data_IF_542225186196
#
_entry.id   IF_542225186196
#
_cell.length_a   1.000
_cell.length_b   1.000
_cell.length_c   1.000
_cell.angle_alpha   90.00
_cell.angle_beta   90.00
_cell.angle_gamma   90.00
#
_symmetry.space_group_name_H-M   'P 1'
#
loop_
_entity.id
_entity.type
_entity.pdbx_description
1 polymer ?
#
# COMPACT_ATOMS: atom_id res chain seq x y z
N UNK A 1 38.35 -7.01 -2.09
CA UNK A 1 37.30 -7.36 -1.33
C UNK A 1 36.19 -6.65 -1.79
N UNK A 2 35.03 -7.81 -2.76
CA UNK A 2 33.70 -7.38 -3.42
C UNK A 2 32.87 -6.67 -2.14
N UNK A 3 32.52 -5.63 -2.10
CA UNK A 3 31.46 -4.95 -0.80
C UNK A 3 30.10 -5.54 -1.11
N UNK A 4 29.64 -6.41 0.04
CA UNK A 4 28.15 -6.68 0.02
C UNK A 4 27.65 -6.02 0.38
N UNK A 5 27.05 -5.59 -0.81
CA UNK A 5 25.80 -4.63 -0.77
C UNK A 5 24.13 -5.18 -0.03
N UNK A 6 24.19 -6.83 0.10
CA UNK A 6 22.69 -7.00 0.41
C UNK A 6 22.37 -6.70 1.48
N UNK A 7 23.25 -6.05 2.36
CA UNK A 7 22.57 -5.88 4.14
C UNK A 7 22.22 -4.19 3.74
N UNK A 8 22.80 -3.38 2.07
CA UNK A 8 22.35 -1.92 2.80
C UNK A 8 21.54 -1.60 2.39
N UNK A 9 21.04 -0.81 2.99
CA UNK A 9 19.71 -0.15 2.37
C UNK A 9 19.61 0.25 1.29
N UNK A 10 20.44 0.54 0.43
CA UNK A 10 20.20 0.77 -0.98
C UNK A 10 19.84 -0.55 -1.85
N UNK A 11 19.99 -1.67 -1.30
CA UNK A 11 19.24 -2.88 -1.59
C UNK A 11 17.73 -2.48 -1.81
N UNK A 12 16.98 -1.50 -0.80
CA UNK A 12 15.67 -1.66 -1.01
C UNK A 12 15.08 -2.64 -0.22
N UNK A 13 15.54 -3.71 0.66
CA UNK A 13 15.10 -4.82 1.65
C UNK A 13 14.85 -3.70 3.49
N UNK A 14 15.10 -2.65 3.30
CA UNK A 14 14.68 -1.78 3.92
C UNK A 14 13.70 -0.98 4.02
N UNK A 15 13.17 -0.94 2.83
CA UNK A 15 12.36 0.40 2.08
C UNK A 15 10.51 -0.23 2.87
N UNK A 16 10.00 0.97 3.40
CA UNK A 16 8.80 0.78 4.03
C UNK A 16 8.13 0.29 2.64
N UNK A 17 7.21 -0.12 3.33
CA UNK A 17 5.70 -0.92 1.79
C UNK A 17 4.58 -0.66 2.08
N UNK A 18 4.44 0.68 2.42
CA UNK A 18 3.36 1.77 3.12
C UNK A 18 2.06 0.92 3.34
N UNK A 19 1.91 0.03 3.93
CA UNK A 19 1.04 -0.94 4.29
C UNK A 19 0.07 -0.25 5.20
N UNK A 20 -0.13 0.81 5.51
CA UNK A 20 -0.78 1.65 6.19
C UNK A 20 -1.79 2.20 4.85
N UNK A 21 -1.25 3.46 4.25
CA UNK A 21 -2.00 3.97 2.55
C UNK A 21 -2.53 2.79 2.13
N UNK A 22 -2.50 1.72 1.95
CA UNK A 22 -3.10 0.52 1.05
C UNK A 22 -3.67 0.08 2.02
N UNK A 23 -4.30 -0.59 3.33
CA UNK A 23 -5.18 -0.73 4.10
C UNK A 23 -6.17 0.30 4.19
N UNK A 24 -6.10 1.21 4.53
CA UNK A 24 -6.90 2.53 4.40
C UNK A 24 -7.71 2.69 2.96
N UNK A 25 -7.12 2.53 2.05
CA UNK A 25 -7.52 2.74 0.56
C UNK A 25 -8.05 1.42 0.50
N UNK A 26 -8.24 0.15 0.61
CA UNK A 26 -9.03 -1.19 0.57
C UNK A 26 -9.65 -0.86 1.62
N UNK A 27 -10.11 -0.21 2.31
CA UNK A 27 -11.33 -0.58 3.59
C UNK A 27 -12.06 0.88 2.53
N UNK A 28 -11.33 2.20 1.95
CA UNK A 28 -12.69 2.85 1.78
C UNK A 28 -13.15 2.64 0.59
N UNK A 29 -12.34 1.88 -0.12
CA UNK A 29 -13.51 1.04 -1.55
C UNK A 29 -13.86 -0.08 -1.33
N UNK A 30 -13.87 -0.77 0.03
CA UNK A 30 -14.74 -1.62 0.31
C UNK A 30 -14.51 -1.91 2.10
N UNK A 31 -16.03 -1.46 2.75
CA UNK A 31 -16.21 -1.82 4.19
C UNK A 31 -16.38 -3.11 4.37
N UNK A 32 -15.96 -3.36 5.74
CA UNK A 32 -16.68 -4.49 6.52
C UNK A 32 -15.46 -5.89 6.33
N UNK A 33 -14.60 -5.52 5.35
CA UNK A 33 -13.80 -6.90 4.80
C UNK A 33 -13.02 -7.46 6.42
N UNK A 34 -13.14 -8.94 6.31
CA UNK A 34 -12.60 -9.70 6.97
C UNK A 34 -10.75 -9.27 6.94
N UNK A 35 -10.29 -9.48 8.47
CA UNK A 35 -8.83 -8.95 8.45
C UNK A 35 -8.16 -10.32 7.51
N UNK A 36 -8.85 -11.13 7.01
CA UNK A 36 -7.92 -12.23 6.47
C UNK A 36 -8.20 -11.95 5.00
N UNK A 37 -9.06 -11.11 4.49
CA UNK A 37 -9.45 -11.00 3.18
C UNK A 37 -8.81 -9.33 3.01
N UNK A 38 -8.69 -8.01 3.73
CA UNK A 38 -8.11 -7.43 3.90
C UNK A 38 -6.58 -7.56 3.68
N UNK A 39 -5.96 -8.30 4.51
CA UNK A 39 -4.59 -8.80 4.24
C UNK A 39 -4.15 -9.52 3.07
N UNK A 40 -5.00 -10.30 2.74
CA UNK A 40 -4.85 -11.23 1.68
C UNK A 40 -4.98 -9.86 0.33
N UNK A 41 -5.98 -9.05 -0.24
CA UNK A 41 -6.09 -7.82 -0.98
C UNK A 41 -5.00 -7.01 -0.93
N UNK A 42 -4.48 -6.43 0.12
CA UNK A 42 -3.62 -5.65 0.19
C UNK A 42 -2.38 -6.49 0.09
N UNK A 43 -1.61 -8.09 0.25
CA UNK A 43 -0.92 -8.15 -0.67
C UNK A 43 -0.62 -8.51 -1.83
N UNK A 44 -1.73 -8.94 -2.59
CA UNK A 44 -2.00 -9.19 -3.41
C UNK A 44 -1.62 -7.78 -4.60
N UNK A 45 -1.67 -6.50 -4.28
CA UNK A 45 -1.35 -5.42 -4.51
C UNK A 45 1.16 -5.51 -4.49
N UNK A 46 0.93 -5.78 -3.60
CA UNK A 46 2.25 -5.40 -3.49
C UNK A 46 3.18 -7.23 -3.96
N UNK A 47 2.34 -7.93 -4.34
CA UNK A 47 2.99 -9.49 -4.83
C UNK A 47 3.16 -8.63 -6.30
N UNK A 48 2.13 -8.14 -6.76
CA UNK A 48 2.17 -7.74 -8.30
C UNK A 48 3.64 -6.76 -8.39
N UNK A 49 4.01 -5.94 -7.48
CA UNK A 49 5.09 -4.89 -7.72
C UNK A 49 6.61 -5.95 -7.62
N UNK A 50 6.20 -7.31 -7.27
CA UNK A 50 7.47 -8.20 -6.47
C UNK A 50 8.07 -7.54 -5.08
N UNK A 51 7.08 -6.91 -4.82
CA UNK A 51 6.89 -6.91 -3.13
C UNK A 51 6.64 -8.39 -1.93
N UNK A 52 7.47 -8.90 -1.56
CA UNK A 52 7.13 -9.62 -0.45
C UNK A 52 6.65 -8.75 1.15
N UNK A 53 5.13 -9.30 1.20
CA UNK A 53 4.35 -8.13 2.53
C UNK A 53 4.39 -9.82 3.02
N UNK A 54 4.97 -9.79 4.30
CA UNK A 54 4.34 -10.40 5.33
C UNK A 54 2.83 -10.03 5.89
N UNK A 55 1.82 -11.24 6.39
CA UNK A 55 0.98 -11.22 6.77
C UNK A 55 1.03 -10.73 7.95
N UNK A 56 2.11 -11.19 9.14
CA UNK A 56 1.88 -11.18 10.75
C UNK A 56 2.40 -9.30 10.36
N UNK A 57 3.03 -9.01 9.88
CA UNK A 57 3.28 -7.51 9.52
C UNK A 57 2.01 -6.70 9.47
N UNK A 58 1.24 -7.15 8.33
CA UNK A 58 -0.12 -6.41 8.08
C UNK A 58 -0.71 -6.39 9.16
N UNK A 59 -1.13 -7.76 9.78
CA UNK A 59 -1.97 -7.25 11.20
C UNK A 59 -1.12 -6.35 12.78
N UNK A 60 -0.12 -6.36 12.40
CA UNK A 60 0.50 -4.81 13.49
C UNK A 60 -0.08 -3.78 12.79
N UNK A 61 0.14 -3.36 11.40
CA UNK A 61 -0.48 -2.40 11.20
C UNK A 61 -1.68 -2.34 11.25
N UNK A 62 -3.05 -3.30 11.00
CA UNK A 62 -4.08 -3.29 11.47
C UNK A 62 -4.34 -2.68 12.64
N UNK A 63 -3.48 -3.34 13.78
CA UNK A 63 -3.50 -3.16 15.11
C UNK A 63 -3.54 -1.39 15.59
N UNK A 64 -2.15 -1.24 15.38
CA UNK A 64 -1.54 -0.29 15.07
C UNK A 64 -2.73 0.98 14.85
N UNK A 65 -3.60 1.41 13.77
CA UNK A 65 -4.30 1.88 13.25
C UNK A 65 -5.55 2.10 13.55
N UNK A 66 -6.10 0.79 14.33
CA UNK A 66 -7.15 0.91 15.18
C UNK A 66 -7.25 1.80 16.76
N UNK A 67 -5.83 1.12 16.91
CA UNK A 67 -5.32 1.79 18.30
C UNK A 67 -5.22 3.32 18.64
N UNK A 68 -5.01 3.92 17.42
CA UNK A 68 -5.19 5.34 16.70
C UNK A 68 -6.46 6.01 16.41
N UNK A 69 -7.50 5.12 16.47
CA UNK A 69 -9.06 5.77 15.94
C UNK A 69 -9.41 5.54 14.58
N UNK A 70 -8.25 5.30 13.30
CA UNK A 70 -8.00 4.92 12.23
C UNK A 70 -9.33 4.05 11.31
N UNK A 71 -9.36 2.90 12.16
CA UNK A 71 -10.41 1.99 12.24
C UNK A 71 -10.68 1.68 13.39
N UNK A 72 -12.20 0.99 12.99
CA UNK A 72 -12.96 -0.03 14.14
C UNK A 72 -13.62 -1.11 13.79
N UNK A 73 -13.23 -1.74 14.12
CA UNK A 73 -13.65 -3.48 13.90
C UNK A 73 -14.51 -3.91 14.97
N UNK A 74 -15.09 -4.84 14.51
CA UNK A 74 -17.05 -5.59 14.62
C UNK A 74 -16.35 -7.11 14.51
N UNK A 75 -16.94 -8.06 15.59
CA UNK A 75 -17.15 -8.93 15.78
C UNK A 75 -17.85 -9.71 14.78
N UNK A 76 -18.42 -10.53 14.10
CA UNK A 76 -19.26 -11.16 13.32
C UNK A 76 -19.49 -12.46 14.00
N UNK A 77 -20.80 -13.00 14.75
CA UNK A 77 -20.92 -14.19 15.03
C UNK A 77 -21.86 -14.54 15.00
N UNK A 78 -22.70 -14.26 13.76
CA UNK A 78 -23.71 -14.90 12.88
C UNK A 78 -23.78 -16.22 12.40
N UNK A 79 -22.48 -16.18 12.02
CA UNK A 79 -21.94 -17.31 11.03
C UNK A 79 -21.66 -18.74 11.89
N UNK A 80 -22.08 -19.60 11.59
CA UNK A 80 -21.88 -21.15 12.09
C UNK A 80 -20.57 -21.43 12.06
N UNK A 81 -18.96 -20.73 12.83
CA UNK A 81 -17.57 -20.71 12.71
C UNK A 81 -16.83 -20.00 13.60
N UNK A 82 -15.32 -19.72 13.95
CA UNK A 82 -14.90 -18.96 14.26
C UNK A 82 -15.58 -17.64 13.73
N UNK A 83 -15.90 -16.77 15.39
CA UNK A 83 -16.20 -15.30 14.97
C UNK A 83 -15.04 -15.14 13.90
N UNK A 84 -15.34 -14.11 13.12
CA UNK A 84 -14.53 -12.79 12.51
C UNK A 84 -14.52 -11.85 12.98
N UNK A 85 -13.50 -11.09 12.62
CA UNK A 85 -13.34 -9.81 12.87
C UNK A 85 -13.13 -8.92 11.65
N UNK A 86 -14.37 -7.98 11.53
CA UNK A 86 -14.40 -7.09 10.35
C UNK A 86 -14.35 -5.76 10.30
N UNK A 87 -13.57 -5.42 9.63
CA UNK A 87 -12.77 -3.42 9.97
C UNK A 87 -13.42 -2.34 9.10
N UNK A 88 -13.66 -1.76 9.54
CA UNK A 88 -14.22 -0.57 9.12
C UNK A 88 -13.59 0.87 9.19
N UNK A 89 -13.24 1.55 8.34
CA UNK A 89 -12.62 2.92 8.16
C UNK A 89 -13.48 3.88 8.77
N UNK A 90 -12.68 4.95 9.95
CA UNK A 90 -13.56 6.00 10.85
C UNK A 90 -13.60 7.45 9.68
N UNK A 91 -14.04 8.51 10.17
CA UNK A 91 -13.75 9.65 9.61
C UNK A 91 -12.76 10.30 9.59
N UNK A 92 -11.80 9.78 10.65
CA UNK A 92 -10.22 10.16 10.91
C UNK A 92 -9.83 9.27 10.35
N UNK A 93 -9.96 8.30 9.81
CA UNK A 93 -9.14 6.83 9.38
C UNK A 93 -9.18 7.62 7.80
N UNK A 94 -10.09 8.33 6.93
CA UNK A 94 -10.50 9.08 6.13
C UNK A 94 -10.22 9.96 5.68
N UNK A 95 -9.46 10.64 6.66
CA UNK A 95 -8.31 12.33 6.93
C UNK A 95 -7.54 11.69 6.74
N UNK A 96 -6.91 10.38 7.41
CA UNK A 96 -5.40 10.17 7.68
C UNK A 96 -5.05 9.70 5.91
N UNK A 97 -6.09 8.41 5.26
CA UNK A 97 -5.61 8.36 4.03
C UNK A 97 -5.34 9.75 2.89
N UNK A 98 -5.84 10.82 3.11
CA UNK A 98 -6.33 12.33 2.12
C UNK A 98 -4.28 12.51 3.15
N UNK A 99 -4.04 12.53 3.73
CA UNK A 99 -3.29 12.81 4.19
C UNK A 99 -1.84 12.29 4.00
N UNK A 100 -1.84 10.72 3.57
CA UNK A 100 -1.27 9.76 3.60
C UNK A 100 -0.82 10.32 1.81
N UNK A 101 -2.05 10.24 1.40
CA UNK A 101 -1.77 10.72 -0.41
C UNK A 101 -1.16 11.98 -1.06
N UNK A 102 -1.31 13.18 0.11
CA UNK A 102 -0.28 14.23 0.04
C UNK A 102 1.10 14.25 0.56
N UNK A 103 1.21 13.13 1.45
CA UNK A 103 2.49 13.30 1.76
C UNK A 103 3.22 12.23 0.37
N UNK A 104 2.61 11.59 0.22
CA UNK A 104 3.37 10.33 -0.71
C UNK A 104 3.58 11.65 -2.25
N UNK A 105 2.66 12.14 -2.41
CA UNK A 105 2.35 13.03 -3.79
C UNK A 105 4.08 13.96 -3.33
N UNK A 106 4.30 14.68 -1.98
CA UNK A 106 5.72 15.08 -1.99
C UNK A 106 6.85 14.22 -1.42
N UNK A 107 6.09 12.77 -1.49
CA UNK A 107 7.62 12.03 -1.67
C UNK A 107 8.33 11.48 -2.97
N UNK A 108 6.70 11.44 -3.95
CA UNK A 108 7.25 11.40 -5.56
C UNK A 108 8.01 12.54 -6.05
N UNK A 109 7.68 13.94 -5.66
CA UNK A 109 8.16 14.64 -6.26
C UNK A 109 9.71 14.83 -5.76
N UNK A 110 10.06 14.56 -4.64
CA UNK A 110 11.40 14.31 -3.97
C UNK A 110 12.29 13.34 -4.98
N UNK A 111 11.58 12.23 -4.86
CA UNK A 111 12.22 11.52 -5.75
C UNK A 111 12.36 11.51 -7.52
N UNK A 112 11.92 12.33 -7.76
CA UNK A 112 11.80 12.89 -8.73
C UNK A 112 12.57 13.87 -9.44
N UNK A 113 13.20 14.81 -8.69
CA UNK A 113 14.17 15.75 -8.58
C UNK A 113 15.47 15.25 -7.97
N UNK A 114 15.43 14.12 -7.05
CA UNK A 114 17.09 13.39 -6.88
C UNK A 114 17.19 12.52 -8.40
N UNK A 115 16.27 12.28 -9.44
CA UNK A 115 16.58 11.50 -10.95
C UNK A 115 16.83 12.84 -11.32
N UNK A 116 16.64 13.87 -11.91
CA UNK A 116 16.56 15.11 -12.45
C UNK A 116 18.26 15.67 -11.78
N UNK A 117 18.65 15.57 -10.30
CA UNK A 117 20.30 16.02 -10.80
C UNK A 117 21.17 14.38 -10.84
N UNK A 118 20.20 13.19 -10.75
CA UNK A 118 21.28 12.05 -11.28
C UNK A 118 21.68 12.18 -13.15
N UNK A 119 20.30 13.18 -13.59
CA UNK A 119 20.90 13.45 -15.25
C UNK A 119 21.94 14.11 -15.10
N UNK A 120 21.66 14.55 -14.42
CA UNK A 120 22.98 16.00 -14.71
C UNK A 120 24.51 15.01 -14.39
N UNK A 121 24.76 14.73 -13.62
CA UNK A 121 25.85 14.25 -13.12
C UNK A 121 25.87 12.54 -13.90
N UNK A 122 24.98 12.19 -14.66
CA UNK A 122 25.00 10.71 -14.66
C UNK A 122 24.09 10.71 -15.97
N UNK A 123 24.71 11.73 -17.51
CA UNK A 123 23.96 12.39 -18.97
C UNK A 123 23.67 11.16 -19.48
N UNK A 124 24.75 10.05 -19.41
CA UNK A 124 24.66 8.70 -19.92
C UNK A 124 23.77 7.76 -18.96
N UNK A 125 23.59 7.60 -18.16
CA UNK A 125 22.56 6.67 -17.24
C UNK A 125 21.41 6.49 -17.74
N UNK A 126 21.02 5.10 -18.07
CA UNK A 126 20.19 4.68 -18.54
C UNK A 126 18.97 3.95 -17.42
N UNK A 127 18.13 5.23 -17.13
CA UNK A 127 16.69 5.07 -15.72
C UNK A 127 16.10 4.30 -16.28
N UNK A 128 15.21 3.55 -15.23
CA UNK A 128 14.51 2.69 -16.04
C UNK A 128 13.20 3.53 -15.86
N UNK A 129 12.28 3.19 -17.04
CA UNK A 129 11.16 3.47 -17.38
C UNK A 129 10.39 3.61 -16.25
N UNK A 130 9.48 4.38 -15.64
CA UNK A 130 8.29 4.54 -14.72
C UNK A 130 7.19 5.19 -15.25
N UNK A 131 5.83 3.85 -15.25
CA UNK A 131 4.89 4.40 -15.53
C UNK A 131 4.21 5.38 -14.60
N UNK A 132 4.13 7.03 -14.76
CA UNK A 132 2.90 7.79 -14.26
C UNK A 132 1.65 7.92 -14.49
N UNK A 133 1.56 7.35 -15.69
CA UNK A 133 0.53 7.82 -16.01
C UNK A 133 -0.94 7.41 -15.14
N UNK A 134 -0.76 6.90 -13.83
CA UNK A 134 -1.88 6.53 -13.26
C UNK A 134 -2.40 8.49 -12.42
N UNK A 135 -0.85 9.45 -12.30
CA UNK A 135 -0.52 10.46 -11.67
C UNK A 135 -1.52 11.41 -12.40
N UNK A 136 -2.11 11.13 -13.63
CA UNK A 136 -1.85 12.21 -15.09
C UNK A 136 -3.68 12.51 -14.81
N UNK A 137 -4.36 13.52 -14.63
CA UNK A 137 -5.92 13.86 -14.59
C UNK A 137 -6.37 13.20 -15.63
N UNK A 138 -7.60 12.58 -15.17
CA UNK A 138 -8.23 11.79 -16.34
C UNK A 138 -7.92 10.55 -16.91
N UNK A 139 -7.19 9.87 -16.21
CA UNK A 139 -6.36 8.63 -16.53
C UNK A 139 -6.08 7.66 -15.81
N UNK A 140 -7.34 7.43 -15.27
CA UNK A 140 -7.96 6.28 -14.48
C UNK A 140 -7.26 4.73 -15.33
N UNK A 141 -6.23 4.47 -14.80
CA UNK A 141 -5.91 2.81 -15.09
C UNK A 141 -7.25 2.24 -14.63
N UNK A 142 -8.13 2.06 -15.89
CA UNK A 142 -9.03 0.95 -16.17
C UNK A 142 -8.43 -0.08 -15.55
N UNK A 143 -8.54 -0.95 -14.27
CA UNK A 143 -8.22 -1.85 -13.97
C UNK A 143 -8.78 -3.42 -14.33
N UNK A 144 -8.65 -3.65 -15.64
CA UNK A 144 -8.64 -5.03 -16.17
C UNK A 144 -8.98 -6.13 -14.79
N UNK A 145 -9.70 -6.17 -13.97
CA UNK A 145 -10.13 -7.05 -13.37
C UNK A 145 -11.55 -6.90 -12.48
N UNK A 146 -12.64 -6.49 -12.82
CA UNK A 146 -13.66 -7.07 -12.03
C UNK A 146 -13.75 -8.44 -12.51
N UNK A 147 -13.00 -9.38 -12.10
CA UNK A 147 -14.04 -10.38 -12.33
C UNK A 147 -15.51 -10.54 -11.45
N UNK A 148 -16.16 -11.05 -12.42
CA UNK A 148 -17.88 -11.43 -12.00
C UNK A 148 -17.64 -12.41 -11.06
N UNK A 149 -18.11 -12.20 -9.70
CA UNK A 149 -18.74 -13.42 -8.79
C UNK A 149 -19.96 -13.55 -9.48
N UNK A 150 -20.16 -13.98 -10.65
CA UNK A 150 -21.68 -15.01 -10.41
C UNK A 150 -21.87 -16.36 -9.92
N UNK A 151 -22.48 -16.08 -9.46
CA UNK A 151 -22.94 -17.15 -8.75
C UNK A 151 -22.21 -17.85 -7.10
#
# INVERSE_FOLDING_TARGET
MATDFEDCPCSGKSMSTLAAPWILLTLYRQEGLHGYELTKLVKSYMDELGIGLNITGLYRHLNQLEKRGMLVSEWDTRNKGPAKRNYYLTEDGRKCLWRWVQTLSLQLSLIGTFFDHVKVVFPRARLPKVDLSALQPGKARRSARTQEITQ
#
